data_IF_529659323222
#
_entry.id   IF_529659323222
#
_cell.length_a   1.000
_cell.length_b   1.000
_cell.length_c   1.000
_cell.angle_alpha   90.00
_cell.angle_beta   90.00
_cell.angle_gamma   90.00
#
_symmetry.space_group_name_H-M   'P 1'
#
loop_
_entity.id
_entity.type
_entity.pdbx_description
1 polymer ?
#
# COMPACT_ATOMS: atom_id res chain seq x y z
N UNK A 1 4.89 14.85 -24.35
CA UNK A 1 4.69 14.64 -23.53
C UNK A 1 4.01 15.17 -22.24
N UNK A 2 3.10 14.99 -21.45
CA UNK A 2 2.43 16.47 -20.83
C UNK A 2 2.95 16.31 -19.56
N UNK A 3 3.61 15.63 -18.79
CA UNK A 3 4.50 15.54 -17.34
C UNK A 3 5.98 14.81 -17.28
N UNK A 4 6.13 14.94 -18.45
CA UNK A 4 7.75 14.35 -18.70
C UNK A 4 8.08 12.87 -18.06
N UNK A 5 9.14 12.34 -17.95
CA UNK A 5 9.66 10.77 -18.13
C UNK A 5 9.90 10.36 -16.83
N UNK A 6 9.78 11.03 -15.28
CA UNK A 6 10.34 10.69 -14.04
C UNK A 6 8.59 10.62 -13.73
N UNK A 7 7.45 10.73 -14.05
CA UNK A 7 6.06 11.29 -13.39
C UNK A 7 6.08 9.55 -14.41
N UNK A 8 6.11 9.68 -15.44
CA UNK A 8 5.55 8.01 -16.43
C UNK A 8 6.24 7.02 -15.60
N UNK A 9 7.34 7.07 -15.12
CA UNK A 9 8.22 6.03 -13.75
C UNK A 9 7.65 5.80 -13.20
N UNK A 10 6.78 7.07 -12.00
CA UNK A 10 5.90 6.37 -11.35
C UNK A 10 4.88 5.54 -11.54
N UNK A 11 4.08 6.53 -12.27
CA UNK A 11 2.62 5.61 -13.22
C UNK A 11 3.00 4.44 -12.86
N UNK A 12 4.08 4.03 -13.87
CA UNK A 12 4.66 2.38 -14.23
C UNK A 12 4.77 1.56 -12.98
N UNK A 13 5.32 2.13 -11.97
CA UNK A 13 5.38 1.63 -10.74
C UNK A 13 4.26 1.11 -10.18
N UNK A 14 3.50 2.24 -9.78
CA UNK A 14 2.02 2.42 -9.14
C UNK A 14 1.22 1.21 -9.58
N UNK A 15 1.00 0.81 -11.23
CA UNK A 15 0.21 0.10 -12.10
C UNK A 15 0.88 -1.42 -11.63
N UNK A 16 2.07 -1.52 -11.93
CA UNK A 16 2.39 -3.08 -11.49
C UNK A 16 1.77 -3.63 -10.11
N UNK A 17 2.14 -3.23 -9.00
CA UNK A 17 1.94 -3.14 -7.48
C UNK A 17 0.16 -2.90 -7.43
N UNK A 18 -0.89 -2.26 -8.16
CA UNK A 18 -1.73 -3.06 -8.07
C UNK A 18 -2.48 -4.22 -9.09
N UNK A 19 -1.57 -4.62 -9.99
CA UNK A 19 -1.85 -5.82 -10.06
C UNK A 19 -1.44 -6.79 -9.41
N UNK A 20 -0.68 -7.06 -8.01
CA UNK A 20 -0.39 -8.28 -7.13
C UNK A 20 -1.64 -8.61 -6.16
N UNK A 21 -2.32 -9.58 -6.41
CA UNK A 21 -2.86 -9.89 -5.88
C UNK A 21 -2.54 -10.53 -4.54
N UNK A 22 -2.79 -10.05 -3.37
CA UNK A 22 -2.58 -10.64 -1.95
C UNK A 22 -3.32 -11.93 -1.65
N UNK A 23 -2.85 -13.06 -2.28
CA UNK A 23 -3.60 -14.08 -2.05
C UNK A 23 -3.36 -14.34 -0.26
N UNK A 24 -4.36 -15.67 0.64
CA UNK A 24 -4.16 -15.56 2.00
C UNK A 24 -3.80 -16.13 2.68
N UNK A 25 -2.48 -17.15 1.73
CA UNK A 25 -1.74 -18.07 2.71
C UNK A 25 -0.24 -17.94 2.11
N UNK A 26 0.74 -18.64 2.38
CA UNK A 26 1.96 -18.83 2.32
C UNK A 26 2.57 -18.11 1.29
N UNK A 27 2.74 -17.68 0.23
CA UNK A 27 2.84 -17.30 -0.77
C UNK A 27 2.67 -14.98 -0.09
N UNK A 28 2.18 -15.03 1.16
CA UNK A 28 2.60 -13.51 1.51
C UNK A 28 3.76 -12.83 1.52
N UNK A 29 4.62 -14.20 2.12
CA UNK A 29 6.26 -13.94 2.34
C UNK A 29 6.83 -13.23 0.95
N UNK A 30 6.46 -14.61 -0.16
CA UNK A 30 7.17 -14.02 -1.51
C UNK A 30 6.47 -13.04 -2.43
N UNK A 31 5.29 -12.72 -2.18
CA UNK A 31 4.25 -11.32 -2.92
C UNK A 31 4.92 -10.04 -1.50
N UNK A 32 5.30 -10.30 -0.88
CA UNK A 32 5.77 -9.02 0.12
C UNK A 32 6.96 -8.59 -0.14
N UNK A 33 8.02 -10.07 0.01
CA UNK A 33 9.21 -9.56 -0.86
C UNK A 33 9.59 -9.33 -2.59
N UNK A 34 8.54 -9.54 -2.95
CA UNK A 34 8.35 -8.82 -4.77
C UNK A 34 7.83 -7.45 -4.35
N UNK A 35 7.02 -7.00 -3.22
CA UNK A 35 6.67 -5.85 -3.28
C UNK A 35 7.98 -4.80 -2.84
N UNK A 36 8.65 -5.07 -2.34
CA UNK A 36 9.85 -4.71 -1.37
C UNK A 36 10.93 -4.93 -2.55
N UNK A 37 11.18 -5.39 -3.35
CA UNK A 37 12.30 -5.31 -4.79
C UNK A 37 11.52 -4.88 -5.76
N UNK A 38 10.34 -4.31 -5.96
CA UNK A 38 9.16 -3.50 -6.95
C UNK A 38 9.99 -1.80 -6.59
N UNK A 39 9.56 -2.09 -5.21
CA UNK A 39 9.76 -0.66 -4.82
C UNK A 39 11.23 -0.19 -4.51
N UNK A 40 12.22 -0.93 -4.56
CA UNK A 40 13.65 -0.70 -4.83
C UNK A 40 13.77 0.10 -5.53
N UNK A 41 13.56 0.80 -6.28
CA UNK A 41 13.86 1.30 -7.84
C UNK A 41 13.41 3.12 -7.72
N UNK A 42 12.05 3.19 -6.93
CA UNK A 42 11.84 4.84 -6.40
C UNK A 42 10.54 4.38 -5.42
N UNK A 43 11.49 5.01 -4.39
CA UNK A 43 10.54 4.85 -2.79
C UNK A 43 9.30 6.17 -3.12
N UNK A 44 9.00 6.96 -4.05
CA UNK A 44 8.05 7.98 -4.43
C UNK A 44 6.60 6.65 -4.94
N UNK A 45 6.84 6.03 -5.25
CA UNK A 45 5.67 5.22 -5.49
C UNK A 45 4.85 4.08 -4.10
N UNK A 46 5.91 3.94 -3.28
CA UNK A 46 5.20 4.02 -1.97
C UNK A 46 4.52 4.41 -1.32
N UNK A 47 5.41 5.73 -1.23
CA UNK A 47 5.03 7.34 -0.69
C UNK A 47 3.11 7.21 -0.90
N UNK A 48 3.15 7.37 -2.14
CA UNK A 48 2.06 7.40 -2.72
C UNK A 48 0.84 6.65 -2.80
N UNK A 49 1.53 4.87 -2.51
CA UNK A 49 0.70 4.22 -2.34
C UNK A 49 -0.07 3.91 -0.74
N UNK A 50 1.11 4.38 0.15
CA UNK A 50 0.85 4.79 1.84
C UNK A 50 -0.51 5.81 2.06
N UNK A 51 0.07 6.75 1.22
CA UNK A 51 -1.13 8.25 0.82
C UNK A 51 -2.86 7.34 0.53
N UNK A 52 -2.64 7.06 -0.78
CA UNK A 52 -3.88 6.48 -0.75
C UNK A 52 -4.73 5.83 -0.29
N UNK A 53 -3.50 4.52 0.39
CA UNK A 53 -4.53 3.73 1.23
C UNK A 53 -4.53 4.11 2.62
N UNK A 54 -4.13 5.24 3.74
CA UNK A 54 -4.60 6.07 4.68
C UNK A 54 -5.85 6.85 4.33
N UNK A 55 -5.76 7.38 3.05
CA UNK A 55 -7.18 8.16 3.05
C UNK A 55 -8.51 7.28 2.58
N UNK A 56 -8.31 5.86 2.00
CA UNK A 56 -9.28 4.86 1.91
C UNK A 56 -9.66 4.54 3.35
N UNK A 57 -8.62 4.35 4.32
CA UNK A 57 -8.98 3.97 5.77
C UNK A 57 -9.66 5.17 6.46
N UNK A 58 -9.91 6.42 6.23
CA UNK A 58 -10.36 7.57 6.59
C UNK A 58 -11.72 7.76 5.93
N UNK A 59 -11.31 7.21 4.99
CA UNK A 59 -13.21 7.32 4.25
C UNK A 59 -13.78 5.75 4.44
N UNK A 60 -13.40 4.71 5.10
CA UNK A 60 -13.68 3.14 5.19
C UNK A 60 -15.19 3.08 5.25
N UNK A 61 -15.82 3.79 6.13
CA UNK A 61 -17.52 4.32 6.61
C UNK A 61 -18.44 3.72 5.34
N UNK A 62 -17.79 4.36 4.49
CA UNK A 62 -19.13 4.74 3.00
C UNK A 62 -18.43 2.95 2.61
N UNK A 63 -18.14 2.30 2.78
CA UNK A 63 -17.76 0.94 2.44
C UNK A 63 -19.06 -0.64 2.86
N UNK A 64 -19.10 -1.22 2.28
CA UNK A 64 -20.22 -2.55 2.55
C UNK A 64 -19.49 -3.02 3.74
N UNK A 65 -19.59 -3.77 4.94
CA UNK A 65 -19.13 -3.87 5.90
C UNK A 65 -18.06 -5.72 5.49
N UNK A 66 -18.37 -6.32 4.14
CA UNK A 66 -17.58 -7.01 4.05
C UNK A 66 -16.05 -6.75 3.71
N UNK A 67 -16.21 -5.32 2.75
CA UNK A 67 -15.07 -4.61 2.28
C UNK A 67 -14.42 -3.95 2.85
N UNK A 68 -15.28 -3.04 4.18
CA UNK A 68 -14.45 -2.32 5.81
C UNK A 68 -13.40 -4.00 6.04
N UNK A 69 -13.73 -4.63 6.10
CA UNK A 69 -12.93 -5.77 7.25
C UNK A 69 -11.97 -6.61 6.01
N UNK A 70 -12.27 -6.70 4.67
CA UNK A 70 -11.02 -7.03 3.87
C UNK A 70 -9.67 -5.75 4.02
N UNK A 71 -10.44 -4.68 3.46
CA UNK A 71 -9.21 -3.46 3.48
C UNK A 71 -8.32 -3.13 4.69
N UNK A 72 -9.67 -3.44 6.24
CA UNK A 72 -8.62 -3.39 7.44
C UNK A 72 -7.40 -4.28 7.62
N UNK A 73 -7.77 -5.73 7.16
CA UNK A 73 -7.07 -6.79 7.43
C UNK A 73 -6.34 -6.78 6.73
N UNK A 74 -5.88 -6.21 5.41
CA UNK A 74 -5.06 -5.71 4.33
C UNK A 74 -4.13 -5.04 5.04
N UNK A 75 -4.59 -3.64 5.68
CA UNK A 75 -3.80 -2.59 6.23
C UNK A 75 -3.06 -2.91 7.33
N UNK A 76 -3.55 -3.75 8.40
CA UNK A 76 -2.46 -3.96 9.48
C UNK A 76 -1.72 -5.20 8.94
N UNK A 77 -2.24 -6.07 8.04
CA UNK A 77 -0.84 -7.03 7.84
C UNK A 77 -0.07 -7.05 6.62
N UNK A 78 -0.20 -5.47 5.91
CA UNK A 78 0.70 -5.07 4.76
C UNK A 78 1.30 -3.74 5.39
N UNK A 79 0.20 -2.92 5.97
CA UNK A 79 0.82 -1.76 5.30
C UNK A 79 1.14 -0.73 6.48
N UNK A 80 0.76 -1.64 7.37
CA UNK A 80 1.38 -0.81 9.17
C UNK A 80 2.63 -1.43 8.88
N UNK A 81 3.05 -2.37 9.07
CA UNK A 81 4.42 -3.21 9.07
C UNK A 81 5.56 -2.72 8.01
N UNK A 82 4.99 -2.21 6.89
CA UNK A 82 5.57 -1.22 5.86
C UNK A 82 6.19 0.27 6.26
N UNK A 83 4.92 0.74 7.00
CA UNK A 83 5.04 2.12 7.79
C UNK A 83 6.33 2.16 8.15
N UNK A 84 6.43 1.11 8.85
CA UNK A 84 6.44 0.70 10.12
C UNK A 84 8.38 0.58 9.87
N UNK A 85 8.50 0.03 8.79
CA UNK A 85 10.27 -0.63 7.88
C UNK A 85 10.47 0.66 7.25
N UNK A 86 10.23 1.87 6.84
CA UNK A 86 10.17 3.25 6.59
C UNK A 86 10.29 3.97 7.37
N UNK A 87 9.93 4.14 8.45
CA UNK A 87 10.19 5.11 9.72
C UNK A 87 8.88 5.87 9.77
N UNK A 88 8.00 5.43 9.05
CA UNK A 88 6.64 6.04 9.18
C UNK A 88 5.61 5.89 10.08
N UNK A 89 6.18 6.32 11.45
CA UNK A 89 5.53 6.25 12.64
C UNK A 89 3.83 6.81 12.90
N UNK A 90 3.64 7.93 12.14
CA UNK A 90 2.85 8.64 12.78
C UNK A 90 1.42 7.88 11.71
N UNK A 91 1.83 7.68 10.15
CA UNK A 91 0.96 7.07 9.57
C UNK A 91 0.70 5.47 10.08
N UNK A 92 1.60 5.17 10.56
CA UNK A 92 1.51 3.38 11.10
C UNK A 92 0.49 3.38 12.45
N UNK A 93 0.56 4.41 12.80
CA UNK A 93 -0.47 4.33 14.04
C UNK A 93 -1.46 4.61 13.93
N UNK A 94 -1.78 6.06 12.48
CA UNK A 94 -2.72 6.09 12.68
C UNK A 94 -3.83 4.50 11.86
N UNK A 95 -2.66 4.42 11.28
CA UNK A 95 -3.36 2.75 9.92
C UNK A 95 -4.01 2.19 11.11
N UNK A 96 -3.02 2.04 11.99
CA UNK A 96 -3.60 0.59 12.98
C UNK A 96 -4.83 1.03 13.76
N UNK A 97 -5.21 2.49 14.47
CA UNK A 97 -5.94 3.19 14.86
C UNK A 97 -7.61 3.19 13.94
N UNK A 98 -7.29 3.30 12.91
CA UNK A 98 -8.45 3.23 11.77
C UNK A 98 -9.26 1.62 11.41
N UNK A 99 -8.27 1.03 11.65
CA UNK A 99 -8.50 -0.93 11.11
C UNK A 99 -9.22 -1.55 12.21
#
# INVERSE_FOLDING_TARGET
DLFGPTVATIIDGLTKIGGMQFQTDSLQAENFRKVLLTLSEDIRVILIKMADRLHNMRTLDSMARDKQLKIASETLFLYAPLAHRLGLYSIKTELEDLA
#
